data_IF_650519680470
#
_entry.id   IF_650519680470
#
_cell.length_a   1.000
_cell.length_b   1.000
_cell.length_c   1.000
_cell.angle_alpha   90.00
_cell.angle_beta   90.00
_cell.angle_gamma   90.00
#
_symmetry.space_group_name_H-M   'P 1'
#
loop_
_entity.id
_entity.type
_entity.pdbx_description
1 polymer ?
#
# COMPACT_ATOMS: atom_id res chain seq x y z
N UNK A 1 29.46 2.11 -14.23
CA UNK A 1 28.87 2.83 -13.80
C UNK A 1 28.91 3.96 -12.76
N UNK A 2 29.43 5.35 -12.56
CA UNK A 2 30.50 5.47 -11.42
C UNK A 2 29.19 6.21 -11.05
N UNK A 3 29.33 6.56 -9.06
CA UNK A 3 28.74 7.19 -8.23
C UNK A 3 28.44 8.53 -9.15
N UNK A 4 29.15 9.34 -9.38
CA UNK A 4 29.09 10.75 -9.48
C UNK A 4 28.81 10.94 -10.92
N UNK A 5 28.45 9.60 -11.97
CA UNK A 5 28.01 10.38 -13.23
C UNK A 5 26.70 9.80 -13.22
N UNK A 6 26.15 9.78 -12.36
CA UNK A 6 24.63 9.06 -12.31
C UNK A 6 23.43 10.55 -12.31
N UNK A 7 22.56 10.73 -13.82
CA UNK A 7 21.87 11.98 -13.16
C UNK A 7 21.11 12.26 -11.80
N UNK A 8 21.42 11.34 -10.96
CA UNK A 8 20.84 11.06 -9.64
C UNK A 8 21.66 11.62 -8.82
N UNK A 9 22.82 11.66 -9.21
CA UNK A 9 24.30 11.51 -7.79
C UNK A 9 24.15 13.37 -7.20
N UNK A 10 23.54 14.42 -7.76
CA UNK A 10 22.84 15.38 -7.01
C UNK A 10 22.22 15.25 -5.72
N UNK A 11 21.59 14.07 -6.01
CA UNK A 11 20.81 13.95 -4.45
C UNK A 11 21.74 13.15 -2.97
N UNK A 12 21.39 13.60 -1.97
CA UNK A 12 22.35 13.34 -0.77
C UNK A 12 21.53 12.06 -0.48
N UNK A 13 22.74 11.04 0.27
CA UNK A 13 22.08 9.52 0.90
C UNK A 13 23.62 8.85 1.23
N UNK A 14 23.33 8.03 1.75
CA UNK A 14 24.46 7.03 2.37
C UNK A 14 25.60 6.65 0.76
N UNK A 15 26.55 6.69 1.55
CA UNK A 15 27.88 6.11 0.03
C UNK A 15 26.93 4.81 -0.35
N UNK A 16 26.76 4.24 0.35
CA UNK A 16 26.68 2.75 -0.42
C UNK A 16 25.40 2.36 -1.03
N UNK A 17 24.25 3.53 -0.59
CA UNK A 17 23.22 3.57 -1.51
C UNK A 17 23.18 4.57 -3.21
N UNK A 18 24.52 5.28 -2.95
CA UNK A 18 24.81 5.41 -4.32
C UNK A 18 26.04 4.76 -5.28
N UNK A 19 26.11 3.59 -4.45
CA UNK A 19 26.54 2.68 -5.33
C UNK A 19 25.77 0.85 -5.68
N UNK A 20 25.21 0.83 -4.55
CA UNK A 20 24.51 -0.52 -5.01
C UNK A 20 23.03 -0.29 -3.80
N UNK A 21 22.46 -1.01 -4.59
CA UNK A 21 21.10 -1.39 -3.56
C UNK A 21 20.74 -2.29 -2.45
N UNK A 22 22.04 -2.95 -2.17
CA UNK A 22 22.68 -3.91 -1.16
C UNK A 22 21.83 -3.55 0.21
N UNK A 23 22.35 -2.19 0.45
CA UNK A 23 21.59 -1.62 1.78
C UNK A 23 20.14 -1.96 2.39
N UNK A 24 19.28 -1.25 0.95
CA UNK A 24 18.12 -1.38 0.50
C UNK A 24 17.44 -2.71 0.92
N UNK A 25 18.10 -3.28 -0.39
CA UNK A 25 17.41 -5.15 0.24
C UNK A 25 17.71 -5.54 1.71
N UNK A 26 18.72 -5.63 2.31
CA UNK A 26 18.96 -5.74 3.14
C UNK A 26 17.85 -5.31 4.67
N UNK A 27 18.02 -4.22 4.61
CA UNK A 27 16.45 -3.59 5.66
C UNK A 27 15.26 -3.50 4.77
N UNK A 28 14.47 -3.57 3.64
CA UNK A 28 13.90 -4.50 2.73
C UNK A 28 13.35 -6.24 3.22
N UNK A 29 14.59 -7.16 3.39
CA UNK A 29 14.46 -8.51 3.98
C UNK A 29 14.79 -8.52 5.61
N UNK A 30 14.57 -7.02 6.20
CA UNK A 30 14.62 -7.79 8.08
C UNK A 30 13.43 -6.68 8.11
N UNK A 31 12.72 -6.14 6.94
CA UNK A 31 11.60 -5.72 7.64
C UNK A 31 11.84 -4.55 8.31
N UNK A 32 12.77 -3.44 7.99
CA UNK A 32 13.22 -2.45 8.51
C UNK A 32 13.20 -1.16 7.58
N UNK A 33 12.69 -1.38 6.53
CA UNK A 33 13.12 -0.28 5.07
C UNK A 33 12.45 0.95 5.95
N UNK A 34 11.62 1.12 6.68
CA UNK A 34 10.93 2.49 7.32
C UNK A 34 11.82 3.33 8.01
N UNK A 35 12.17 2.51 9.15
CA UNK A 35 13.42 3.11 10.16
C UNK A 35 14.36 2.95 9.45
N UNK A 36 14.75 2.73 8.01
CA UNK A 36 16.03 3.02 7.24
C UNK A 36 16.02 4.62 6.89
N UNK A 37 14.42 4.56 6.07
CA UNK A 37 14.47 5.65 5.41
C UNK A 37 13.93 6.68 5.98
N UNK A 38 13.47 6.75 7.38
CA UNK A 38 13.58 7.97 8.60
C UNK A 38 14.79 7.84 8.81
N UNK A 39 15.93 7.35 9.11
CA UNK A 39 16.84 8.04 9.57
C UNK A 39 18.02 8.39 8.25
N UNK A 40 17.50 8.21 7.58
CA UNK A 40 18.20 8.75 6.04
C UNK A 40 17.71 10.12 5.48
N UNK A 41 16.74 10.20 6.25
CA UNK A 41 15.79 11.65 5.67
C UNK A 41 15.93 12.15 6.74
N UNK A 42 15.88 12.11 8.24
CA UNK A 42 16.48 12.66 9.21
C UNK A 42 18.00 13.40 8.99
N UNK A 43 19.18 12.50 8.30
CA UNK A 43 20.17 12.55 8.02
C UNK A 43 20.67 13.85 6.96
N UNK A 44 20.08 13.35 5.97
CA UNK A 44 20.50 14.35 4.45
C UNK A 44 19.17 14.75 4.08
N UNK A 45 18.14 15.01 4.61
CA UNK A 45 16.89 16.22 4.51
C UNK A 45 15.77 15.53 3.90
N UNK A 46 14.74 16.08 3.18
CA UNK A 46 13.67 15.81 2.28
C UNK A 46 13.99 14.98 1.02
N UNK A 47 14.44 14.76 0.62
CA UNK A 47 14.95 14.15 -0.59
C UNK A 47 16.45 13.56 -0.54
N UNK A 48 16.19 12.33 -0.69
CA UNK A 48 17.24 11.69 -0.36
C UNK A 48 17.28 10.19 -1.22
N UNK A 49 18.31 9.78 -1.56
CA UNK A 49 19.03 8.28 -2.06
C UNK A 49 18.78 7.28 -1.10
N UNK A 50 17.90 6.55 -1.38
CA UNK A 50 18.01 5.42 -0.54
C UNK A 50 18.21 4.25 -1.68
N UNK A 51 18.98 3.82 -2.83
CA UNK A 51 19.69 2.91 -3.97
C UNK A 51 20.06 3.92 -5.18
N UNK A 52 20.82 3.30 -6.41
CA UNK A 52 21.69 3.75 -7.11
C UNK A 52 20.90 4.47 -8.07
N UNK A 53 19.35 4.07 -8.64
CA UNK A 53 17.96 4.47 -8.89
C UNK A 53 17.09 4.82 -8.35
N UNK A 54 17.42 4.83 -6.97
CA UNK A 54 16.10 5.10 -5.84
C UNK A 54 15.87 6.32 -5.24
N UNK A 55 14.97 7.22 -5.09
CA UNK A 55 15.24 8.59 -4.65
C UNK A 55 13.76 8.40 -3.74
N UNK A 56 13.68 8.41 -2.42
CA UNK A 56 12.74 8.62 -1.59
C UNK A 56 12.35 10.39 -1.32
N UNK A 57 11.11 10.47 -1.24
CA UNK A 57 11.03 12.31 -0.78
C UNK A 57 10.03 11.98 0.20
N UNK A 58 9.89 13.19 1.41
CA UNK A 58 9.15 13.54 2.63
C UNK A 58 8.28 14.48 2.21
N UNK A 59 8.55 15.33 0.94
CA UNK A 59 7.57 16.68 0.90
C UNK A 59 6.62 16.47 0.07
N UNK A 60 4.97 17.04 1.03
CA UNK A 60 3.79 17.09 0.74
C UNK A 60 4.17 17.43 -1.32
N UNK A 61 4.49 18.34 -2.07
CA UNK A 61 4.26 18.49 -3.45
C UNK A 61 4.64 17.18 -3.53
N UNK A 62 5.82 16.58 -3.22
CA UNK A 62 6.34 15.47 -4.06
C UNK A 62 5.02 14.37 -4.30
N UNK A 63 4.21 14.32 -3.07
CA UNK A 63 3.14 13.24 -3.63
C UNK A 63 1.90 14.01 -4.33
N UNK A 64 1.62 15.22 -4.81
CA UNK A 64 1.02 15.65 -5.80
C UNK A 64 1.70 15.48 -7.31
N UNK A 65 3.07 15.61 -7.43
CA UNK A 65 3.65 15.63 -8.62
C UNK A 65 3.71 13.80 -8.90
N UNK A 66 3.87 12.95 -7.76
CA UNK A 66 4.36 12.09 -8.32
C UNK A 66 2.47 11.00 -8.51
N UNK A 67 1.56 10.95 -7.14
CA UNK A 67 0.48 10.34 -7.42
C UNK A 67 -1.35 11.37 -7.60
N UNK A 68 -0.65 12.83 -8.32
CA UNK A 68 -1.52 13.95 -8.79
C UNK A 68 -2.31 13.34 -10.06
N UNK A 69 -3.64 13.96 -10.05
CA UNK A 69 -4.43 13.86 -11.20
C UNK A 69 -3.04 14.39 -12.93
N UNK A 70 -3.61 13.68 -13.51
CA UNK A 70 -3.06 14.08 -15.02
C UNK A 70 -3.30 14.96 -15.20
N UNK A 71 -2.30 16.01 -15.39
CA UNK A 71 -2.96 17.57 -15.91
C UNK A 71 -2.40 17.74 -17.57
N UNK A 72 -1.69 17.17 -17.67
CA UNK A 72 -1.36 17.24 -19.04
C UNK A 72 -1.39 15.34 -19.76
N UNK A 73 -1.16 14.97 -21.09
CA UNK A 73 -1.04 13.45 -21.59
C UNK A 73 0.27 13.04 -21.29
N UNK A 74 1.28 14.24 -21.50
CA UNK A 74 2.71 14.24 -21.04
C UNK A 74 3.30 14.19 -19.91
N UNK A 75 2.29 14.25 -18.46
CA UNK A 75 2.45 14.15 -17.69
C UNK A 75 2.97 12.21 -17.01
N UNK A 76 4.27 11.55 -16.92
CA UNK A 76 4.74 10.43 -17.07
C UNK A 76 4.09 10.26 -15.39
N UNK A 77 3.26 9.22 -15.62
CA UNK A 77 2.96 8.14 -14.32
C UNK A 77 3.99 7.43 -13.81
N UNK A 78 4.18 7.54 -12.38
CA UNK A 78 5.35 6.68 -11.68
C UNK A 78 4.34 5.10 -11.92
N UNK A 79 5.11 4.24 -12.79
CA UNK A 79 4.71 2.89 -12.77
C UNK A 79 5.43 2.18 -11.64
N UNK A 80 4.24 1.10 -11.36
CA UNK A 80 4.76 0.11 -10.07
C UNK A 80 5.71 -0.50 -10.67
N UNK A 81 6.73 -0.61 -9.79
CA UNK A 81 7.97 -1.38 -9.99
C UNK A 81 7.71 -3.23 -10.38
N UNK A 82 8.14 -3.58 -11.25
CA UNK A 82 7.61 -4.67 -11.81
C UNK A 82 7.67 -6.26 -10.75
N UNK A 83 9.64 -5.55 -10.25
CA UNK A 83 10.01 -6.83 -9.08
C UNK A 83 9.84 -6.74 -7.90
N UNK A 84 8.35 -5.66 -7.56
CA UNK A 84 7.58 -5.95 -6.49
C UNK A 84 6.34 -6.09 -6.71
N UNK A 85 5.52 -5.96 -7.58
CA UNK A 85 3.97 -6.38 -8.18
C UNK A 85 4.00 -7.42 -9.22
N UNK A 86 4.83 -8.32 -8.93
CA UNK A 86 5.04 -9.48 -9.75
C UNK A 86 3.53 -9.93 -9.37
N UNK A 87 2.65 -10.78 -10.82
CA UNK A 87 1.78 -11.82 -10.60
C UNK A 87 2.29 -13.06 -9.93
N UNK A 88 1.68 -13.30 -9.40
CA UNK A 88 1.46 -15.13 -9.20
C UNK A 88 1.64 -15.98 -10.52
N UNK A 89 2.92 -16.52 -10.26
CA UNK A 89 3.44 -17.24 -11.67
C UNK A 89 2.16 -18.23 -12.48
N UNK A 90 1.34 -18.24 -11.61
CA UNK A 90 -0.24 -19.13 -12.09
C UNK A 90 -1.27 -18.52 -12.30
N UNK A 91 -0.96 -16.89 -12.60
CA UNK A 91 -2.03 -15.81 -13.71
C UNK A 91 -1.72 -15.28 -14.31
N UNK A 92 -2.16 -15.40 -15.40
CA UNK A 92 -1.98 -14.96 -16.64
C UNK A 92 -2.55 -13.42 -16.93
N UNK A 93 -3.21 -13.03 -16.45
CA UNK A 93 -3.92 -11.71 -15.78
C UNK A 93 -3.83 -11.04 -14.80
N UNK A 94 -3.54 -9.44 -14.78
CA UNK A 94 -2.85 -8.55 -13.82
C UNK A 94 -4.40 -8.17 -13.46
N UNK A 95 -4.03 -8.22 -11.78
CA UNK A 95 -5.72 -7.64 -11.42
C UNK A 95 -5.36 -5.99 -10.85
N UNK A 96 -6.52 -5.49 -10.55
CA UNK A 96 -6.46 -4.44 -10.85
C UNK A 96 -4.76 -3.62 -9.54
N UNK A 97 -4.83 -4.42 -8.51
CA UNK A 97 -3.53 -3.99 -7.53
C UNK A 97 -2.16 -4.00 -8.56
N UNK A 98 -1.93 -5.04 -9.18
CA UNK A 98 -1.28 -5.76 -9.76
C UNK A 98 -0.36 -4.73 -11.73
N UNK A 99 -1.35 -4.88 -12.14
CA UNK A 99 -2.01 -4.15 -13.44
C UNK A 99 -0.57 -2.62 -13.56
N UNK A 100 0.36 -2.92 -14.83
CA UNK A 100 1.38 -1.63 -15.19
C UNK A 100 0.55 -0.80 -15.89
N UNK A 101 -0.31 -1.77 -16.92
CA UNK A 101 -0.54 -0.78 -18.11
C UNK A 101 -2.05 0.51 -17.16
N UNK A 102 -1.45 1.87 -17.46
CA UNK A 102 -2.54 2.74 -17.12
C UNK A 102 -3.74 2.92 -18.21
N UNK A 103 -3.95 2.15 -18.86
CA UNK A 103 -5.73 2.09 -20.25
C UNK A 103 -5.66 1.17 -19.78
N UNK A 104 -5.43 -0.08 -19.37
CA UNK A 104 -5.92 -1.43 -18.33
C UNK A 104 -5.87 -1.33 -17.38
N UNK A 105 -5.74 -0.19 -16.27
CA UNK A 105 -5.77 -0.27 -14.86
C UNK A 105 -6.39 0.76 -14.79
N UNK A 106 -6.79 1.25 -15.57
CA UNK A 106 -8.39 2.77 -15.77
C UNK A 106 -9.19 1.82 -16.07
N UNK A 107 -9.22 0.69 -16.90
CA UNK A 107 -10.26 -0.22 -17.14
C UNK A 107 -10.88 -1.06 -15.88
N UNK A 108 -10.09 -1.83 -15.30
CA UNK A 108 -10.21 -2.52 -14.21
C UNK A 108 -10.95 -1.58 -13.31
N UNK A 109 -10.01 -0.51 -13.11
CA UNK A 109 -10.68 0.70 -11.93
C UNK A 109 -11.55 0.93 -12.27
N UNK A 110 -12.83 1.59 -13.50
CA UNK A 110 -13.90 1.84 -13.82
C UNK A 110 -14.80 0.60 -13.58
N UNK A 111 -14.34 -0.41 -13.87
CA UNK A 111 -15.65 -1.74 -13.26
C UNK A 111 -15.93 -2.05 -11.33
N UNK A 112 -14.16 -1.64 -10.88
CA UNK A 112 -14.65 -1.62 -9.77
C UNK A 112 -15.18 -0.41 -9.22
N UNK A 113 -15.22 0.71 -9.69
CA UNK A 113 -15.67 1.74 -9.03
C UNK A 113 -17.65 1.87 -8.82
N UNK A 114 -17.72 1.30 -9.69
CA UNK A 114 -19.26 1.35 -9.12
C UNK A 114 -19.68 0.93 -7.41
N UNK A 115 -18.93 0.06 -7.20
CA UNK A 115 -19.53 -0.58 -5.97
C UNK A 115 -18.33 -0.19 -4.38
N UNK A 116 -17.75 1.13 -4.90
CA UNK A 116 -17.14 1.44 -4.11
C UNK A 116 -18.01 3.53 -3.94
N UNK A 117 -18.84 3.49 -5.04
CA UNK A 117 -19.57 4.78 -5.00
C UNK A 117 -20.23 5.21 -3.59
N UNK A 118 -20.62 6.49 -2.94
CA UNK A 118 -21.57 6.73 -2.41
C UNK A 118 -22.87 5.89 -1.76
N UNK A 119 -23.47 5.89 -3.02
CA UNK A 119 -24.59 4.89 -2.79
C UNK A 119 -24.74 3.63 -2.46
N UNK A 120 -23.31 2.87 -3.10
CA UNK A 120 -23.57 1.72 -3.05
C UNK A 120 -22.73 0.64 -1.54
N UNK A 121 -21.81 2.30 -0.61
CA UNK A 121 -21.41 2.30 0.35
C UNK A 121 -22.84 2.26 1.50
N UNK A 122 -23.43 3.06 0.98
CA UNK A 122 -24.82 3.13 2.08
C UNK A 122 -25.69 2.35 1.46
N UNK A 123 -26.09 1.87 0.80
CA UNK A 123 -26.67 0.68 0.68
C UNK A 123 -26.28 -0.75 1.44
N UNK A 124 -24.76 -0.95 1.42
CA UNK A 124 -24.39 -1.77 1.86
C UNK A 124 -23.82 -1.56 3.70
N UNK A 125 -24.50 -0.40 4.46
CA UNK A 125 -24.35 0.19 5.98
C UNK A 125 -24.88 -1.12 6.66
N UNK A 126 -25.71 -1.46 6.09
CA UNK A 126 -26.70 -2.23 7.10
C UNK A 126 -25.76 -3.65 7.49
N UNK A 127 -25.08 -4.25 6.60
CA UNK A 127 -24.43 -5.44 6.84
C UNK A 127 -22.98 -5.17 7.69
N UNK A 128 -21.93 -3.85 7.25
CA UNK A 128 -21.65 -3.70 8.37
C UNK A 128 -21.91 -3.44 9.48
N UNK A 129 -23.22 -2.53 10.04
CA UNK A 129 -23.51 -2.68 11.32
C UNK A 129 -23.71 -4.22 11.72
N UNK A 130 -24.30 -4.70 11.14
CA UNK A 130 -24.80 -6.38 11.33
C UNK A 130 -23.42 -6.48 12.58
N UNK A 131 -22.40 -6.99 11.58
CA UNK A 131 -20.70 -7.38 11.89
C UNK A 131 -20.53 -6.50 13.47
N UNK A 132 -20.35 -5.18 13.34
CA UNK A 132 -19.61 -4.75 13.69
C UNK A 132 -20.90 -4.85 15.40
N UNK A 133 -22.09 -5.04 15.49
CA UNK A 133 -22.34 -5.49 16.38
C UNK A 133 -22.46 -6.87 17.08
N UNK A 134 -22.32 -8.01 16.11
CA UNK A 134 -21.78 -8.77 16.39
C UNK A 134 -19.96 -9.11 16.86
N UNK A 135 -19.41 -8.44 16.87
CA UNK A 135 -18.22 -7.99 17.54
C UNK A 135 -18.30 -7.54 18.99
N UNK A 136 -19.02 -6.51 19.18
CA UNK A 136 -19.27 -5.80 20.15
C UNK A 136 -19.69 -6.76 21.50
N UNK A 137 -20.97 -7.35 20.79
CA UNK A 137 -21.49 -8.99 21.69
C UNK A 137 -20.50 -9.82 21.83
N UNK A 138 -19.68 -9.89 21.09
CA UNK A 138 -18.91 -11.38 21.17
C UNK A 138 -17.77 -11.16 22.36
N UNK A 139 -17.44 -9.61 22.34
CA UNK A 139 -16.37 -8.95 23.41
C UNK A 139 -16.87 -8.85 24.61
N UNK A 140 -18.29 -8.60 24.55
CA UNK A 140 -18.95 -8.38 25.74
C UNK A 140 -19.53 -10.03 26.93
N UNK A 141 -19.39 -10.84 25.42
CA UNK A 141 -19.46 -12.36 25.90
C UNK A 141 -18.20 -12.81 26.65
N UNK A 142 -16.97 -12.56 26.16
CA UNK A 142 -15.84 -13.23 26.05
C UNK A 142 -14.94 -12.28 27.05
N UNK A 143 -15.83 -11.12 27.95
CA UNK A 143 -14.88 -10.26 28.49
C UNK A 143 -15.54 -10.32 29.77
N UNK A 144 -16.02 -11.32 30.87
CA UNK A 144 -16.82 -10.71 31.70
C UNK A 144 -15.83 -10.68 32.84
N UNK A 145 -16.11 -9.32 33.81
CA UNK A 145 -15.17 -8.71 34.64
C UNK A 145 -13.81 -9.45 34.62
N UNK A 146 -12.58 -8.97 34.51
CA UNK A 146 -11.37 -9.12 34.67
C UNK A 146 -10.21 -10.18 34.22
N UNK A 147 -11.47 -10.68 32.68
CA UNK A 147 -11.00 -11.40 31.50
C UNK A 147 -10.05 -10.60 30.42
N UNK A 148 -8.96 -10.87 29.87
CA UNK A 148 -7.79 -10.40 29.23
C UNK A 148 -8.68 -11.08 27.54
N UNK A 149 -8.79 -9.75 26.57
CA UNK A 149 -9.10 -10.51 25.24
C UNK A 149 -8.32 -10.00 23.89
N UNK A 150 -7.50 -10.43 23.39
CA UNK A 150 -7.31 -9.93 22.20
C UNK A 150 -7.73 -9.64 21.35
N UNK A 151 -8.02 -8.26 21.44
CA UNK A 151 -8.55 -7.34 20.15
C UNK A 151 -8.28 -7.64 19.03
N UNK A 152 -6.97 -7.82 18.54
CA UNK A 152 -6.56 -7.66 17.44
C UNK A 152 -7.18 -9.18 16.43
N UNK A 153 -7.23 -10.28 17.01
CA UNK A 153 -7.97 -11.68 16.80
C UNK A 153 -9.36 -11.22 16.74
N UNK A 154 -10.17 -10.23 17.29
CA UNK A 154 -11.61 -10.37 16.92
C UNK A 154 -11.88 -8.91 16.05
N UNK A 155 -11.13 -8.28 15.70
CA UNK A 155 -10.68 -7.26 14.82
C UNK A 155 -10.34 -8.11 13.12
N UNK A 156 -9.41 -8.51 13.39
CA UNK A 156 -9.20 -9.63 12.18
C UNK A 156 -10.65 -10.89 11.80
N UNK A 157 -10.88 -11.48 12.84
CA UNK A 157 -12.49 -12.02 12.39
C UNK A 157 -13.06 -10.94 11.75
N UNK A 158 -13.53 -9.73 12.38
CA UNK A 158 -14.89 -9.49 12.17
C UNK A 158 -14.29 -8.75 10.30
N UNK A 159 -13.14 -8.57 9.89
CA UNK A 159 -12.87 -8.29 8.81
C UNK A 159 -12.78 -8.70 7.88
N UNK A 160 -12.33 -9.71 8.63
CA UNK A 160 -12.61 -11.17 7.06
C UNK A 160 -13.94 -11.76 7.09
N UNK A 161 -14.77 -11.23 8.26
CA UNK A 161 -16.59 -11.80 7.99
C UNK A 161 -16.99 -10.47 6.85
N UNK A 162 -16.89 -9.47 7.12
CA UNK A 162 -16.88 -8.27 6.31
C UNK A 162 -16.96 -8.46 4.93
N UNK A 163 -15.81 -8.29 4.54
CA UNK A 163 -15.04 -9.03 3.77
C UNK A 163 -15.59 -10.30 2.61
N UNK A 164 -15.58 -10.90 3.63
CA UNK A 164 -16.03 -12.44 3.11
C UNK A 164 -17.40 -12.11 2.77
N UNK A 165 -18.57 -11.66 2.98
CA UNK A 165 -19.61 -11.17 3.10
C UNK A 165 -19.69 -10.32 1.70
N UNK A 166 -18.84 -9.22 1.80
CA UNK A 166 -19.29 -8.41 0.77
C UNK A 166 -18.18 -9.06 -0.62
N UNK A 167 -17.70 -10.21 -0.86
CA UNK A 167 -17.25 -11.02 -2.16
C UNK A 167 -18.47 -11.71 -2.63
N UNK A 168 -18.56 -12.36 -1.44
CA UNK A 168 -19.25 -13.43 -1.82
C UNK A 168 -20.80 -13.56 -1.45
N UNK A 169 -21.87 -12.78 -0.93
CA UNK A 169 -22.79 -12.66 -0.59
C UNK A 169 -23.33 -13.61 0.68
N UNK A 170 -22.65 -14.47 1.01
CA UNK A 170 -22.61 -14.96 2.05
C UNK A 170 -22.30 -14.82 3.48
N UNK A 171 -22.78 -14.88 4.99
CA UNK A 171 -22.06 -14.64 5.91
C UNK A 171 -21.76 -16.03 6.32
N UNK A 172 -20.24 -16.29 6.86
CA UNK A 172 -19.32 -17.28 6.74
C UNK A 172 -19.11 -17.51 8.50
N UNK A 173 -19.45 -16.60 9.24
CA UNK A 173 -19.49 -16.76 10.53
C UNK A 173 -20.42 -16.24 11.72
#
# INVERSE_FOLDING_TARGET
YSVWSHPLAKNPGPLLARATDVRYWYHWFRGQLPFYAERVHQRYGPIVRLGPTRISFIEPKAWRDLHGHKRTSKTLQVMKDPAMYVNSPHLTEHSLLSEFDDAKHGTLRKIFSHGFSDRALKAQEHLIKAHVDKLVSNIHREAPQGNRIDLIKYFNCATFDIIGEFSFGESRG
#
